data_IF_336857921326
#
_entry.id   IF_336857921326
#
_cell.length_a   1.000
_cell.length_b   1.000
_cell.length_c   1.000
_cell.angle_alpha   90.00
_cell.angle_beta   90.00
_cell.angle_gamma   90.00
#
_symmetry.space_group_name_H-M   'P 1'
#
loop_
_entity.id
_entity.type
_entity.pdbx_description
1 polymer ?
#
# COMPACT_ATOMS: atom_id res chain seq x y z
N UNK A 1 -0.28 -18.54 13.19
CA UNK A 1 0.14 -17.91 12.10
C UNK A 1 0.64 -16.54 12.20
N UNK A 2 1.52 -16.10 11.64
CA UNK A 2 1.95 -14.71 11.58
C UNK A 2 1.98 -14.18 10.20
N UNK A 3 2.14 -13.13 10.49
CA UNK A 3 1.19 -12.28 9.39
C UNK A 3 3.39 -11.73 8.78
N UNK A 4 3.63 -12.34 7.70
CA UNK A 4 4.77 -12.19 7.98
C UNK A 4 5.50 -10.82 6.78
N UNK A 5 6.22 -9.78 7.66
CA UNK A 5 6.50 -8.79 6.06
C UNK A 5 7.60 -9.58 5.48
N UNK A 6 7.51 -9.54 4.37
CA UNK A 6 8.46 -10.12 3.39
C UNK A 6 9.69 -8.93 3.38
N UNK A 7 9.13 -7.82 3.21
CA UNK A 7 10.28 -6.43 2.91
C UNK A 7 10.74 -6.01 4.23
N UNK A 8 11.97 -5.57 4.83
CA UNK A 8 12.36 -4.96 5.43
C UNK A 8 11.96 -3.31 4.94
N UNK A 9 11.76 -2.42 5.65
CA UNK A 9 11.66 -1.08 5.28
C UNK A 9 13.07 -0.01 6.37
N UNK A 10 13.65 0.71 5.30
CA UNK A 10 14.31 1.98 5.49
C UNK A 10 13.78 3.22 5.52
N UNK A 11 13.42 3.91 6.46
CA UNK A 11 12.87 4.96 5.90
C UNK A 11 13.99 6.30 5.48
N UNK A 12 13.69 7.09 4.58
CA UNK A 12 14.63 8.10 3.82
C UNK A 12 13.86 9.27 4.76
N UNK A 13 14.38 9.86 5.22
CA UNK A 13 14.21 11.53 5.77
C UNK A 13 14.31 12.32 4.83
N UNK A 14 13.17 12.56 4.22
CA UNK A 14 12.96 14.05 3.02
C UNK A 14 11.90 14.93 3.60
N UNK A 15 11.81 15.51 5.04
CA UNK A 15 11.32 16.50 5.93
C UNK A 15 12.02 17.89 5.44
N UNK A 16 12.89 18.22 5.05
CA UNK A 16 13.15 19.24 4.37
C UNK A 16 12.92 19.42 2.90
N UNK A 17 12.35 18.43 2.29
CA UNK A 17 11.16 18.56 1.38
C UNK A 17 9.44 19.12 1.01
N UNK A 18 9.35 17.84 2.47
CA UNK A 18 7.94 17.49 2.88
C UNK A 18 7.91 18.87 3.20
N UNK A 19 8.31 19.69 4.14
CA UNK A 19 7.77 20.73 4.88
C UNK A 19 8.11 22.15 3.78
N UNK A 20 7.82 21.77 2.91
CA UNK A 20 7.93 23.00 1.42
C UNK A 20 6.66 23.18 0.40
N UNK A 21 6.08 21.79 1.19
CA UNK A 21 4.84 21.32 0.27
C UNK A 21 3.74 22.36 0.50
N UNK A 22 3.01 22.59 -0.37
CA UNK A 22 1.99 24.07 -0.13
C UNK A 22 0.96 23.76 -1.54
N UNK A 23 -0.28 23.73 -0.64
CA UNK A 23 -1.09 23.67 -1.62
C UNK A 23 -1.91 22.18 -2.58
N UNK A 24 -1.54 21.39 -1.58
CA UNK A 24 -1.44 19.81 -2.39
C UNK A 24 -1.91 19.09 -1.26
N UNK A 25 -2.47 17.82 -2.25
CA UNK A 25 -3.01 16.94 -1.13
C UNK A 25 -2.18 15.90 -1.57
N UNK A 26 -1.71 15.33 -0.37
CA UNK A 26 -0.64 14.91 0.47
C UNK A 26 -1.04 13.51 0.65
N UNK A 27 -1.20 12.06 -0.41
CA UNK A 27 -1.54 10.86 0.26
C UNK A 27 -0.55 10.03 0.77
N UNK A 28 -0.57 10.03 1.98
CA UNK A 28 -0.02 9.09 3.15
C UNK A 28 -0.12 7.97 2.52
N UNK A 29 0.77 6.92 2.19
CA UNK A 29 0.78 5.29 2.07
C UNK A 29 1.34 4.51 3.51
N UNK A 30 1.64 4.93 4.07
CA UNK A 30 2.20 4.06 5.32
C UNK A 30 2.43 5.29 6.28
N UNK A 31 1.70 4.68 7.69
CA UNK A 31 2.32 5.62 9.06
C UNK A 31 3.65 5.84 9.23
N UNK A 32 4.65 5.63 8.93
CA UNK A 32 6.07 4.92 9.11
C UNK A 32 6.46 7.17 8.91
N UNK A 33 5.44 7.18 7.40
CA UNK A 33 6.17 8.70 6.82
C UNK A 33 6.28 9.82 8.00
N UNK A 34 5.04 9.46 8.77
CA UNK A 34 4.86 10.63 9.73
C UNK A 34 5.55 10.28 10.90
N UNK A 35 6.93 9.30 10.85
CA UNK A 35 7.51 8.96 12.28
C UNK A 35 8.39 9.97 12.66
N UNK A 36 9.04 10.85 11.46
CA UNK A 36 10.36 11.97 11.32
C UNK A 36 9.60 13.03 11.95
N UNK A 37 8.01 13.60 11.75
CA UNK A 37 7.35 14.27 12.34
C UNK A 37 7.78 15.63 11.09
N UNK A 38 7.20 15.24 10.09
CA UNK A 38 6.92 16.35 8.78
C UNK A 38 6.08 17.50 9.29
N UNK A 39 6.39 18.23 9.05
CA UNK A 39 5.49 19.75 9.17
C UNK A 39 4.89 20.31 8.09
N UNK A 40 3.62 19.97 7.65
CA UNK A 40 2.89 20.10 6.67
C UNK A 40 2.21 21.73 6.69
N UNK A 41 2.50 22.36 5.82
CA UNK A 41 1.65 23.86 5.58
C UNK A 41 -0.14 23.67 5.61
N UNK A 42 -0.54 24.58 6.75
CA UNK A 42 -2.31 24.23 6.78
C UNK A 42 -3.05 24.18 5.49
N UNK A 43 -2.22 24.89 4.07
CA UNK A 43 -3.16 24.80 2.83
C UNK A 43 -3.07 23.49 2.51
N UNK A 44 -1.68 22.32 2.83
CA UNK A 44 -2.10 20.93 2.49
C UNK A 44 -3.10 20.10 2.44
N UNK A 45 -4.01 19.09 1.83
CA UNK A 45 -5.17 18.28 2.37
C UNK A 45 -4.29 16.81 2.68
N UNK A 46 -4.43 16.41 4.03
CA UNK A 46 -3.35 15.01 4.12
C UNK A 46 -4.67 13.84 4.13
N UNK A 47 -4.25 13.37 3.59
CA UNK A 47 -5.35 11.86 3.02
C UNK A 47 -4.44 10.53 3.21
N UNK A 48 -4.77 9.43 4.09
CA UNK A 48 -4.70 8.35 4.32
C UNK A 48 -4.94 7.23 3.12
N UNK A 49 -4.41 5.86 2.82
CA UNK A 49 -4.44 5.39 2.22
C UNK A 49 -4.96 4.03 2.94
N UNK A 50 -5.62 4.25 3.79
CA UNK A 50 -6.15 3.09 5.23
C UNK A 50 -6.13 3.92 6.70
N UNK A 51 -7.51 3.45 7.04
CA UNK A 51 -8.16 3.46 8.77
C UNK A 51 -6.51 3.62 9.66
N UNK A 52 -5.67 2.45 9.54
CA UNK A 52 -4.56 2.22 10.57
C UNK A 52 -3.53 3.34 10.48
N UNK A 53 -3.74 3.70 9.20
CA UNK A 53 -2.36 4.94 9.19
C UNK A 53 -3.01 6.19 9.30
N UNK A 54 -4.61 6.36 9.45
CA UNK A 54 -5.31 7.61 9.66
C UNK A 54 -4.89 7.90 10.95
N UNK A 55 -5.43 6.23 12.29
CA UNK A 55 -5.52 6.58 13.36
C UNK A 55 -3.73 6.77 13.94
N UNK A 56 -3.10 6.60 13.76
CA UNK A 56 -1.52 6.81 13.79
C UNK A 56 -1.42 7.95 13.59
N UNK A 57 -1.90 8.75 12.48
CA UNK A 57 -1.08 9.62 12.17
C UNK A 57 -2.34 10.83 13.27
N UNK A 58 -3.32 10.90 13.33
CA UNK A 58 -4.08 11.27 14.53
C UNK A 58 -3.19 11.12 15.46
N UNK A 59 -2.82 10.41 16.14
CA UNK A 59 -2.05 9.79 17.50
C UNK A 59 -0.57 10.94 17.60
N UNK A 60 -0.11 11.29 16.23
CA UNK A 60 0.90 12.17 16.18
C UNK A 60 0.66 13.38 16.43
N UNK A 61 -0.13 13.88 16.08
CA UNK A 61 -1.01 15.27 16.31
C UNK A 61 -1.52 15.84 14.85
N UNK A 62 -1.92 15.22 13.41
CA UNK A 62 -1.85 15.06 12.72
C UNK A 62 -3.51 15.41 12.43
N UNK A 63 -3.91 16.47 11.39
CA UNK A 63 -5.44 16.44 11.02
C UNK A 63 -4.88 15.89 9.83
N UNK A 64 -6.01 14.84 9.80
CA UNK A 64 -6.39 13.71 8.23
C UNK A 64 -7.80 14.20 8.09
N UNK A 65 -7.67 14.91 6.81
CA UNK A 65 -8.81 15.18 6.15
C UNK A 65 -9.89 13.94 5.72
N UNK A 66 -9.41 12.78 5.29
CA UNK A 66 -10.27 11.58 4.92
C UNK A 66 -8.98 10.74 4.42
N UNK A 67 -9.38 9.64 4.38
CA UNK A 67 -8.74 8.05 4.25
C UNK A 67 -9.69 7.39 2.69
N UNK A 68 -8.79 6.08 2.29
CA UNK A 68 -9.32 5.28 1.22
C UNK A 68 -9.72 4.04 1.51
N UNK A 69 -9.62 3.91 2.79
CA UNK A 69 -10.21 2.57 3.54
C UNK A 69 -10.03 1.51 2.66
N UNK A 70 -9.53 0.55 2.04
CA UNK A 70 -9.09 -0.41 1.22
C UNK A 70 -9.77 -0.46 -0.05
N UNK A 71 -10.28 1.16 -0.57
CA UNK A 71 -10.13 1.19 -1.28
C UNK A 71 -9.54 1.04 -2.52
N UNK A 72 -8.02 1.79 -2.27
CA UNK A 72 -6.80 1.75 -3.00
C UNK A 72 -6.86 2.90 -3.62
N UNK A 73 -5.38 3.47 -4.30
CA UNK A 73 -4.97 4.41 -5.07
C UNK A 73 -6.01 5.01 -6.11
N UNK A 74 -6.94 4.07 -6.18
CA UNK A 74 -8.02 4.87 -7.56
C UNK A 74 -8.79 5.59 -7.07
N UNK A 75 -9.04 5.50 -5.68
CA UNK A 75 -10.00 6.67 -5.16
C UNK A 75 -9.58 8.17 -5.13
N UNK A 76 -7.79 7.91 -5.31
CA UNK A 76 -7.62 9.42 -5.53
C UNK A 76 -8.20 10.35 -6.18
N UNK A 77 -8.43 9.87 -7.21
CA UNK A 77 -9.27 10.21 -8.53
C UNK A 77 -10.57 10.93 -8.19
N UNK A 78 -11.17 9.99 -7.43
CA UNK A 78 -12.59 10.51 -7.14
C UNK A 78 -12.64 11.83 -5.66
N UNK A 79 -11.83 11.61 -5.20
CA UNK A 79 -10.86 12.49 -3.87
C UNK A 79 -11.15 14.38 -4.85
N UNK A 80 -10.25 14.36 -6.58
CA UNK A 80 -10.29 15.57 -7.01
C UNK A 80 -11.43 15.40 -7.04
N UNK A 81 -12.34 15.18 -7.35
CA UNK A 81 -13.86 15.64 -7.84
C UNK A 81 -14.52 16.79 -6.57
N UNK A 82 -13.95 16.26 -5.47
CA UNK A 82 -14.46 17.14 -4.58
C UNK A 82 -13.70 18.59 -4.28
N UNK A 83 -12.49 18.27 -3.97
CA UNK A 83 -11.19 19.14 -3.87
C UNK A 83 -11.01 20.06 -5.27
N UNK A 84 -11.21 19.78 -6.49
CA UNK A 84 -11.21 20.38 -7.49
C UNK A 84 -10.08 19.68 -8.33
N UNK A 85 -10.48 19.40 -9.70
CA UNK A 85 -9.75 18.62 -10.57
C UNK A 85 -8.10 18.77 -11.10
N UNK A 86 -7.70 20.13 -10.70
CA UNK A 86 -6.66 20.83 -10.83
C UNK A 86 -5.77 20.36 -9.89
N UNK A 87 -6.24 20.14 -8.99
CA UNK A 87 -5.35 20.38 -7.39
C UNK A 87 -4.05 19.44 -7.25
N UNK A 88 -3.43 19.84 -7.19
CA UNK A 88 -1.91 18.85 -7.18
C UNK A 88 -2.02 18.09 -6.39
N UNK A 89 -1.70 16.72 -6.62
CA UNK A 89 -1.66 15.32 -5.71
C UNK A 89 0.42 14.80 -5.86
N UNK A 90 0.43 14.63 -3.98
CA UNK A 90 1.99 14.34 -3.72
C UNK A 90 1.73 13.08 -3.24
N UNK A 91 1.85 12.14 -4.27
CA UNK A 91 2.04 11.09 -3.04
C UNK A 91 3.38 10.51 -2.19
N UNK A 92 3.10 10.13 -1.05
CA UNK A 92 4.08 9.84 -0.17
C UNK A 92 4.77 8.42 -0.30
N UNK A 93 5.54 7.43 -0.72
CA UNK A 93 5.48 6.42 -1.31
C UNK A 93 6.84 5.68 -1.11
N UNK A 94 6.90 4.19 -1.50
CA UNK A 94 8.21 3.72 -1.37
C UNK A 94 9.13 4.23 -2.80
N UNK A 95 10.53 4.32 -2.95
CA UNK A 95 11.25 4.39 -3.94
C UNK A 95 11.02 3.43 -4.99
N UNK A 96 11.14 3.98 -6.55
CA UNK A 96 10.64 3.13 -7.83
C UNK A 96 8.62 2.67 -7.31
N UNK A 97 8.09 3.90 -6.86
CA UNK A 97 6.42 3.77 -6.66
C UNK A 97 5.63 4.61 -7.90
N UNK A 98 6.15 4.42 -9.30
CA UNK A 98 5.81 5.89 -10.09
C UNK A 98 4.53 5.18 -10.48
N UNK A 99 3.63 6.33 -10.34
CA UNK A 99 2.15 6.56 -10.79
C UNK A 99 2.18 7.13 -11.76
N UNK A 100 1.81 7.06 -13.18
CA UNK A 100 1.11 8.16 -14.06
C UNK A 100 -0.08 9.25 -13.39
N UNK A 101 0.91 10.87 -14.24
CA UNK A 101 0.17 11.84 -13.89
C UNK A 101 0.29 12.32 -12.13
N UNK A 102 0.85 11.45 -11.12
CA UNK A 102 1.03 11.91 -9.71
C UNK A 102 2.42 12.24 -9.18
N UNK A 103 2.55 13.46 -8.60
CA UNK A 103 3.84 13.26 -7.99
C UNK A 103 4.17 12.83 -7.27
N UNK A 104 5.33 11.64 -6.86
CA UNK A 104 5.61 10.94 -6.01
C UNK A 104 6.88 11.56 -5.15
N UNK A 105 7.05 11.52 -3.71
CA UNK A 105 8.60 11.63 -2.92
C UNK A 105 8.52 10.26 -2.53
N UNK A 106 9.89 10.02 -2.40
CA UNK A 106 10.04 8.40 -1.98
C UNK A 106 10.75 8.96 -0.54
N UNK A 107 9.82 8.58 0.75
CA UNK A 107 9.97 8.61 1.86
C UNK A 107 10.66 6.83 2.72
N UNK A 108 10.29 5.90 1.95
CA UNK A 108 11.47 4.87 2.10
C UNK A 108 11.40 3.90 1.42
N UNK A 109 12.38 3.23 1.61
CA UNK A 109 12.53 2.02 0.53
C UNK A 109 12.59 0.37 1.06
N UNK A 110 12.00 -0.15 0.28
CA UNK A 110 12.11 -1.77 0.58
C UNK A 110 12.78 -2.99 0.02
N UNK A 111 13.65 -3.16 1.26
CA UNK A 111 14.99 -3.82 1.09
C UNK A 111 14.62 -5.43 1.63
N UNK A 112 15.77 -5.92 1.16
CA UNK A 112 16.22 -7.39 1.53
C UNK A 112 14.95 -8.45 2.11
N UNK A 113 14.13 -8.82 0.73
CA UNK A 113 13.06 -10.10 0.73
C UNK A 113 13.59 -10.85 1.15
N UNK A 114 12.92 -11.68 2.48
CA UNK A 114 12.83 -12.59 3.30
C UNK A 114 11.19 -13.47 2.76
N UNK A 115 11.86 -14.38 2.87
CA UNK A 115 10.61 -15.32 2.90
C UNK A 115 10.58 -16.42 3.02
N UNK A 116 9.57 -17.44 4.06
CA UNK A 116 9.47 -18.82 4.48
C UNK A 116 10.53 -19.69 4.12
N UNK A 117 10.88 -20.66 4.25
CA UNK A 117 11.93 -21.57 4.19
C UNK A 117 10.89 -22.73 3.26
N UNK A 118 9.47 -22.88 4.17
CA UNK A 118 8.85 -23.41 3.35
C UNK A 118 7.76 -22.92 2.25
N UNK A 119 8.14 -21.85 1.89
CA UNK A 119 7.35 -21.14 0.59
C UNK A 119 7.22 -22.09 -0.65
N UNK A 120 7.94 -22.80 -0.98
CA UNK A 120 7.35 -23.69 -2.11
C UNK A 120 6.60 -24.83 -2.15
N UNK A 121 6.23 -24.97 -0.51
CA UNK A 121 5.60 -26.39 -0.01
C UNK A 121 4.01 -25.50 0.51
N UNK A 122 3.72 -24.19 0.41
CA UNK A 122 2.46 -23.75 0.96
C UNK A 122 1.65 -24.06 -0.47
N UNK A 123 0.17 -24.17 -0.03
CA UNK A 123 -0.90 -24.13 -0.79
C UNK A 123 -1.80 -23.11 -1.47
N UNK A 124 -1.48 -22.33 -0.03
CA UNK A 124 -2.58 -21.08 0.15
C UNK A 124 -1.82 -19.59 0.25
N UNK A 125 -1.95 -18.51 -0.54
CA UNK A 125 -1.19 -17.46 -0.38
C UNK A 125 -2.24 -15.99 0.14
N UNK A 126 -2.19 -15.45 0.58
CA UNK A 126 -2.78 -13.86 1.11
C UNK A 126 -1.69 -12.80 0.82
N UNK A 127 -1.59 -12.21 -0.09
CA UNK A 127 -1.35 -10.89 -0.62
C UNK A 127 -1.56 -9.85 -0.52
N UNK A 128 -0.42 -8.98 0.29
CA UNK A 128 -1.02 -7.19 0.81
C UNK A 128 -0.24 -6.55 -0.35
N UNK A 129 0.23 -6.83 -1.12
CA UNK A 129 0.97 -6.45 -2.07
C UNK A 129 1.41 -6.63 -3.83
N UNK A 130 0.97 -6.45 -4.57
CA UNK A 130 1.61 -7.05 -6.20
C UNK A 130 3.18 -7.27 -5.71
N UNK A 131 3.91 -6.17 -5.33
CA UNK A 131 5.01 -6.05 -5.37
C UNK A 131 5.71 -7.61 -4.12
N UNK A 132 5.15 -8.30 -3.72
CA UNK A 132 5.23 -8.86 -2.45
C UNK A 132 5.31 -9.99 -3.37
N UNK A 133 4.33 -10.25 -4.35
CA UNK A 133 3.11 -11.53 -5.33
C UNK A 133 4.62 -11.32 -6.41
N UNK A 134 5.24 -10.55 -6.89
CA UNK A 134 5.84 -10.77 -7.77
C UNK A 134 7.56 -10.93 -7.52
N UNK A 135 7.84 -10.40 -6.76
CA UNK A 135 9.64 -10.88 -5.83
C UNK A 135 9.51 -12.50 -5.45
N UNK A 136 8.19 -12.73 -4.89
CA UNK A 136 8.14 -14.16 -4.14
C UNK A 136 7.97 -15.05 -5.62
N UNK A 137 7.02 -14.80 -6.84
CA UNK A 137 7.10 -15.60 -7.74
C UNK A 137 8.14 -15.69 -8.62
N UNK A 138 9.25 -14.30 -8.72
CA UNK A 138 10.59 -14.36 -8.88
C UNK A 138 11.57 -15.86 -8.16
N UNK A 139 11.31 -15.44 -7.18
CA UNK A 139 12.33 -16.54 -6.63
C UNK A 139 11.54 -18.06 -6.48
N UNK A 140 10.27 -18.21 -6.48
CA UNK A 140 9.26 -19.63 -6.52
C UNK A 140 8.36 -19.83 -7.59
N UNK A 141 9.17 -20.07 -9.20
CA UNK A 141 8.10 -19.81 -10.05
C UNK A 141 6.88 -20.76 -9.87
N UNK A 142 7.18 -22.15 -9.24
CA UNK A 142 5.75 -23.01 -8.36
C UNK A 142 4.76 -22.26 -8.12
N UNK A 143 4.94 -21.66 -7.33
CA UNK A 143 3.89 -21.26 -6.61
C UNK A 143 2.45 -20.62 -7.66
N UNK A 144 3.05 -19.93 -9.05
CA UNK A 144 1.67 -19.51 -9.77
C UNK A 144 0.54 -20.67 -9.44
N UNK A 145 0.94 -21.74 -9.89
CA UNK A 145 0.25 -23.13 -9.45
C UNK A 145 -0.70 -23.07 -7.99
N UNK A 146 -0.83 -22.60 -7.37
CA UNK A 146 -1.33 -22.19 -5.81
C UNK A 146 -2.38 -21.62 -5.85
N UNK A 147 -2.71 -21.79 -5.04
CA UNK A 147 -4.19 -21.05 -4.51
C UNK A 147 -3.75 -19.43 -4.04
N UNK A 148 -3.93 -18.65 -4.38
CA UNK A 148 -3.63 -16.93 -3.83
C UNK A 148 -5.29 -16.25 -3.22
N UNK A 149 -5.02 -15.19 -2.77
CA UNK A 149 -5.50 -14.26 -2.31
C UNK A 149 -4.98 -13.19 -2.35
N UNK A 150 -6.48 -11.94 -2.38
CA UNK A 150 -5.74 -10.81 -1.67
C UNK A 150 -6.89 -10.16 -1.62
N UNK A 151 -6.92 -8.76 -1.00
CA UNK A 151 -7.77 -7.42 -0.59
C UNK A 151 -8.23 -7.13 -2.21
N UNK A 152 -9.40 -6.52 -1.82
CA UNK A 152 -10.32 -5.66 -2.88
C UNK A 152 -9.00 -4.37 -3.29
N UNK A 153 -9.21 -3.83 -4.66
CA UNK A 153 -8.49 -2.86 -5.11
C UNK A 153 -7.00 -3.14 -6.28
N UNK A 154 -5.87 -2.70 -6.17
CA UNK A 154 -5.23 -2.59 -7.01
C UNK A 154 -4.57 -3.61 -7.16
N UNK A 155 -4.19 -4.24 -5.77
CA UNK A 155 -3.77 -5.59 -5.52
C UNK A 155 -4.28 -6.90 -6.48
N UNK A 156 -5.87 -7.14 -6.31
CA UNK A 156 -6.41 -7.91 -6.92
C UNK A 156 -6.68 -7.32 -8.61
N UNK A 157 -6.94 -6.19 -8.74
CA UNK A 157 -6.43 -6.00 -10.77
C UNK A 157 -5.50 -5.95 -11.11
N UNK A 158 -4.15 -6.21 -10.24
CA UNK A 158 -3.19 -6.31 -11.02
C UNK A 158 -2.64 -8.10 -10.83
N UNK A 159 -3.25 -8.24 -9.80
CA UNK A 159 -2.52 -10.13 -10.08
C UNK A 159 -3.67 -10.91 -10.75
N UNK A 160 -5.06 -10.37 -11.12
CA UNK A 160 -6.19 -10.97 -12.11
C UNK A 160 -4.81 -10.84 -13.53
N UNK A 161 -3.94 -10.38 -13.66
CA UNK A 161 -3.39 -10.24 -14.68
C UNK A 161 -2.45 -10.77 -14.91
N UNK A 162 -1.75 -11.43 -13.88
CA UNK A 162 -0.43 -12.43 -14.28
C UNK A 162 -1.19 -14.16 -13.48
N UNK A 163 -1.92 -14.16 -12.80
CA UNK A 163 -2.33 -15.28 -12.68
C UNK A 163 -4.15 -15.39 -13.59
N UNK A 164 -3.70 -16.01 -14.54
CA UNK A 164 -4.87 -16.40 -15.63
C UNK A 164 -5.95 -17.21 -15.72
N UNK A 165 -5.49 -18.14 -14.51
CA UNK A 165 -6.41 -19.05 -13.78
C UNK A 165 -7.82 -18.19 -12.86
N UNK A 166 -8.52 -17.93 -13.43
CA UNK A 166 -9.55 -17.31 -12.26
C UNK A 166 -9.45 -18.23 -11.19
N UNK A 167 -10.19 -19.14 -11.36
CA UNK A 167 -10.40 -20.37 -10.17
C UNK A 167 -8.73 -20.50 -9.33
N UNK A 168 -7.82 -19.65 -9.61
CA UNK A 168 -6.82 -19.43 -8.91
C UNK A 168 -6.44 -18.57 -7.81
N UNK A 169 -7.18 -17.39 -7.87
CA UNK A 169 -7.32 -16.09 -7.27
C UNK A 169 -8.58 -15.19 -6.53
N UNK A 170 -8.73 -15.75 -5.46
CA UNK A 170 -10.40 -15.19 -4.49
C UNK A 170 -9.45 -13.29 -3.84
N UNK A 171 -11.01 -13.07 -4.11
CA UNK A 171 -10.71 -11.54 -3.17
C UNK A 171 -11.25 -11.47 -2.02
N UNK A 172 -11.09 -11.59 -0.92
CA UNK A 172 -11.52 -10.77 0.30
C UNK A 172 -11.44 -9.51 0.63
N UNK A 173 -12.24 -9.19 1.85
CA UNK A 173 -12.42 -7.88 2.18
C UNK A 173 -11.25 -7.40 3.14
N UNK A 174 -10.50 -8.48 4.15
CA UNK A 174 -9.54 -8.61 5.14
C UNK A 174 -8.37 -10.06 4.84
N UNK A 175 -7.58 -9.78 5.62
CA UNK A 175 -6.70 -11.20 5.92
C UNK A 175 -7.69 -11.85 6.72
N UNK A 176 -7.79 -11.43 8.05
CA UNK A 176 -8.89 -12.36 8.47
C UNK A 176 -10.00 -13.13 8.20
N UNK A 177 -10.47 -12.44 7.64
CA UNK A 177 -11.89 -12.72 6.81
C UNK A 177 -11.29 -13.82 6.03
N UNK A 178 -10.42 -13.72 5.37
CA UNK A 178 -9.35 -14.87 4.21
C UNK A 178 -9.27 -16.42 4.97
N UNK A 179 -8.42 -15.70 6.33
CA UNK A 179 -7.76 -16.63 7.26
C UNK A 179 -9.30 -17.69 7.90
N UNK A 180 -9.99 -17.36 8.69
CA UNK A 180 -11.65 -17.56 8.88
C UNK A 180 -11.99 -18.72 8.19
N UNK A 181 -12.35 -18.05 6.87
CA UNK A 181 -12.79 -19.16 5.87
C UNK A 181 -11.73 -20.21 5.43
N UNK A 182 -10.55 -20.35 5.71
CA UNK A 182 -9.60 -21.44 5.77
C UNK A 182 -9.75 -22.68 6.78
N UNK A 183 -10.80 -22.01 7.74
CA UNK A 183 -10.97 -22.82 9.58
C UNK A 183 -11.83 -23.60 9.15
N UNK A 184 -12.89 -23.33 8.59
CA UNK A 184 -14.02 -24.04 7.99
C UNK A 184 -14.19 -24.98 6.96
#
# INVERSE_FOLDING_TARGET
KEEQNIFERSDINKNKMLNKLKSTLIYITRKNVLENRPVFDASCILWTSGLKSWRVANNLGYWIHGTSDSMGETEIKSVQTFIGENFPITKLTFKNDDIPNVKTIDVYELNNPKFPDDMSNRKEFFWMSTLAFKTALEKYPNIIDKQHACGMGNTFKKLKKIITNEEKLDCYLSYESWFNNLQD
#
